data_IF_188555621026
#
_entry.id   IF_188555621026
#
_cell.length_a   1.000
_cell.length_b   1.000
_cell.length_c   1.000
_cell.angle_alpha   90.00
_cell.angle_beta   90.00
_cell.angle_gamma   90.00
#
_symmetry.space_group_name_H-M   'P 1'
#
loop_
_entity.id
_entity.type
_entity.pdbx_description
1 polymer ?
#
# COMPACT_ATOMS: atom_id res chain seq x y z
N UNK A 1 -4.97 38.50 -33.89
CA UNK A 1 -6.37 38.46 -33.74
C UNK A 1 -6.61 36.75 -33.35
N UNK A 2 -5.66 36.52 -32.96
CA UNK A 2 -5.85 34.49 -32.26
C UNK A 2 -5.28 34.36 -31.37
N UNK A 3 -5.64 34.84 -29.90
CA UNK A 3 -5.58 34.68 -29.15
C UNK A 3 -6.60 34.21 -27.72
N UNK A 4 -7.70 34.35 -27.90
CA UNK A 4 -8.80 34.19 -27.18
C UNK A 4 -9.52 33.01 -27.35
N UNK A 5 -9.35 31.94 -28.04
CA UNK A 5 -9.93 30.95 -27.89
C UNK A 5 -9.35 29.80 -27.40
N UNK A 6 -8.46 30.16 -26.35
CA UNK A 6 -7.94 29.03 -25.77
C UNK A 6 -7.70 29.26 -24.27
N UNK A 7 -8.81 30.26 -23.96
CA UNK A 7 -9.34 30.20 -22.59
C UNK A 7 -10.74 29.43 -21.95
N UNK A 8 -11.34 28.58 -22.83
CA UNK A 8 -12.90 28.37 -22.87
C UNK A 8 -12.65 26.86 -22.94
N UNK A 9 -11.51 25.94 -22.49
CA UNK A 9 -11.54 24.61 -23.21
C UNK A 9 -11.34 23.11 -22.07
N UNK A 10 -11.29 23.95 -20.43
CA UNK A 10 -11.38 22.84 -19.46
C UNK A 10 -11.97 23.33 -18.14
N UNK A 11 -13.33 23.04 -18.11
CA UNK A 11 -14.24 22.89 -16.92
C UNK A 11 -13.97 21.86 -16.39
N UNK A 12 -13.10 21.49 -15.82
CA UNK A 12 -12.78 20.55 -14.92
C UNK A 12 -14.48 20.80 -14.03
N UNK A 13 -14.64 19.23 -13.20
CA UNK A 13 -15.66 18.89 -12.71
C UNK A 13 -16.09 19.96 -11.60
N UNK A 14 -17.05 21.09 -11.48
CA UNK A 14 -17.34 21.79 -10.66
C UNK A 14 -16.94 20.91 -8.58
N UNK A 15 -15.96 21.94 -8.23
CA UNK A 15 -15.54 21.74 -6.94
C UNK A 15 -15.92 20.70 -5.64
N UNK A 16 -17.65 20.79 -5.87
CA UNK A 16 -18.56 20.12 -4.84
C UNK A 16 -18.42 18.93 -4.74
N UNK A 17 -18.28 18.21 -6.49
CA UNK A 17 -18.42 17.04 -6.82
C UNK A 17 -16.61 16.03 -6.86
N UNK A 18 -15.84 17.07 -7.02
CA UNK A 18 -14.42 16.97 -6.81
C UNK A 18 -14.39 16.24 -5.30
N UNK A 19 -14.64 17.02 -4.40
CA UNK A 19 -14.52 16.33 -3.08
C UNK A 19 -15.34 15.54 -2.64
N UNK A 20 -16.35 15.02 -3.08
CA UNK A 20 -17.08 14.05 -2.80
C UNK A 20 -16.82 12.74 -3.49
N UNK A 21 -16.08 12.99 -4.74
CA UNK A 21 -15.25 11.53 -5.58
C UNK A 21 -14.08 11.27 -4.53
N UNK A 22 -13.25 12.53 -3.99
CA UNK A 22 -12.37 12.27 -2.90
C UNK A 22 -12.30 12.04 -1.77
N UNK A 23 -13.37 12.48 -1.54
CA UNK A 23 -14.04 11.78 0.18
C UNK A 23 -14.54 10.19 -0.04
N UNK A 24 -15.21 9.78 -1.13
CA UNK A 24 -15.15 8.23 -1.28
C UNK A 24 -14.36 7.34 -1.73
N UNK A 25 -13.28 7.78 -2.32
CA UNK A 25 -12.17 7.06 -2.72
C UNK A 25 -11.22 6.97 -1.53
N UNK A 26 -11.10 7.84 -0.40
CA UNK A 26 -10.03 7.74 0.47
C UNK A 26 -11.34 6.64 1.32
N UNK A 27 -12.33 6.47 1.51
CA UNK A 27 -12.86 5.86 2.54
C UNK A 27 -12.83 4.48 1.73
N UNK A 28 -12.92 4.15 0.50
CA UNK A 28 -12.60 2.72 -0.23
C UNK A 28 -11.42 2.20 -0.10
N UNK A 29 -10.05 3.65 -0.04
CA UNK A 29 -9.33 2.61 -0.18
C UNK A 29 -8.70 2.35 1.37
N UNK A 30 -9.64 3.27 1.98
CA UNK A 30 -9.27 3.16 3.67
C UNK A 30 -9.50 1.37 4.22
N UNK A 31 -11.03 1.53 3.33
CA UNK A 31 -11.29 0.14 3.55
C UNK A 31 -11.19 -1.00 3.42
N UNK A 32 -10.22 -0.82 1.87
CA UNK A 32 -9.90 -1.58 1.60
C UNK A 32 -7.87 -2.17 2.30
N UNK A 33 -7.57 -1.01 2.54
CA UNK A 33 -6.41 -1.15 3.54
C UNK A 33 -6.27 -2.31 4.76
N UNK A 34 -7.37 -1.77 5.41
CA UNK A 34 -8.25 -2.56 6.50
C UNK A 34 -8.45 -4.02 6.54
N UNK A 35 -9.40 -4.21 5.72
CA UNK A 35 -9.88 -5.35 5.26
C UNK A 35 -8.45 -6.38 4.62
N UNK A 36 -7.73 -5.96 3.68
CA UNK A 36 -6.23 -6.61 3.57
C UNK A 36 -5.92 -6.84 4.70
N UNK A 37 -5.41 -6.16 5.60
CA UNK A 37 -4.98 -6.48 6.86
C UNK A 37 -5.50 -7.55 7.63
N UNK A 38 -6.67 -7.68 7.87
CA UNK A 38 -7.71 -8.88 8.73
C UNK A 38 -7.75 -9.70 7.97
N UNK A 39 -7.42 -9.93 6.43
CA UNK A 39 -7.17 -11.00 5.89
C UNK A 39 -6.39 -11.90 5.87
N UNK A 40 -5.14 -10.92 6.03
CA UNK A 40 -3.87 -11.51 6.29
C UNK A 40 -3.41 -12.08 7.66
N UNK A 41 -3.96 -11.90 8.39
CA UNK A 41 -4.11 -11.75 9.90
C UNK A 41 -5.23 -13.13 10.31
N UNK A 42 -6.20 -13.45 9.48
CA UNK A 42 -6.62 -14.81 9.56
C UNK A 42 -6.07 -15.68 8.68
N UNK A 43 -5.37 -15.32 7.68
CA UNK A 43 -4.74 -16.46 6.98
C UNK A 43 -3.39 -17.01 7.64
N UNK A 44 -3.09 -15.86 8.38
CA UNK A 44 -1.68 -16.65 9.66
C UNK A 44 -2.47 -17.43 10.33
N UNK A 45 -3.48 -16.82 11.22
CA UNK A 45 -4.09 -17.82 12.26
C UNK A 45 -4.43 -19.22 11.95
N UNK A 46 -4.72 -19.17 10.31
CA UNK A 46 -5.07 -20.67 9.80
C UNK A 46 -3.63 -21.34 9.31
N UNK A 47 -2.63 -21.00 9.51
CA UNK A 47 -1.57 -21.33 9.00
C UNK A 47 -1.50 -21.62 7.77
N UNK A 48 -1.96 -20.96 6.86
CA UNK A 48 -2.06 -20.57 5.51
C UNK A 48 -0.76 -19.58 5.33
N UNK A 49 -0.49 -18.85 6.24
CA UNK A 49 0.75 -17.73 5.71
C UNK A 49 1.83 -18.00 7.22
N UNK A 50 2.90 -17.37 7.49
CA UNK A 50 3.74 -17.49 8.00
C UNK A 50 4.72 -16.11 7.68
N UNK A 51 4.72 -15.34 8.96
CA UNK A 51 5.87 -14.41 8.31
C UNK A 51 7.04 -14.47 9.26
N UNK A 52 7.89 -15.21 8.09
CA UNK A 52 9.45 -14.98 8.35
C UNK A 52 10.45 -14.52 8.57
N UNK A 53 10.03 -13.17 9.18
CA UNK A 53 10.79 -12.10 9.36
C UNK A 53 11.74 -11.87 11.00
N UNK A 54 12.57 -11.50 10.75
CA UNK A 54 13.31 -11.32 11.87
C UNK A 54 12.44 -10.65 12.89
N UNK A 55 12.65 -10.74 14.44
CA UNK A 55 12.41 -10.64 15.25
C UNK A 55 11.92 -8.93 15.96
N UNK A 56 12.67 -8.12 15.41
CA UNK A 56 13.30 -6.67 15.47
C UNK A 56 12.68 -6.16 14.41
N UNK A 57 11.52 -7.10 13.26
CA UNK A 57 11.04 -6.20 12.09
C UNK A 57 9.84 -5.48 12.95
N UNK A 58 9.34 -4.59 12.66
CA UNK A 58 8.54 -3.68 12.43
C UNK A 58 7.44 -4.24 12.23
N UNK A 59 7.13 -5.02 11.35
CA UNK A 59 5.62 -6.27 11.52
C UNK A 59 5.49 -7.07 12.37
N UNK A 60 6.61 -7.53 13.15
CA UNK A 60 5.77 -8.06 14.59
C UNK A 60 5.77 -7.11 16.09
N UNK A 61 5.86 -5.82 15.51
CA UNK A 61 5.57 -4.84 16.46
C UNK A 61 3.65 -4.87 16.81
N UNK A 62 3.05 -4.72 17.99
CA UNK A 62 2.03 -4.75 18.28
C UNK A 62 1.19 -3.30 17.99
N UNK A 63 -0.12 -3.36 16.87
CA UNK A 63 -0.42 -2.47 16.19
C UNK A 63 -0.14 -2.25 14.83
N UNK A 64 1.23 -2.47 14.38
CA UNK A 64 1.76 -2.81 12.62
C UNK A 64 1.37 -3.65 11.90
N UNK A 65 1.76 -5.02 12.90
CA UNK A 65 1.38 -6.26 12.40
C UNK A 65 0.33 -6.45 11.15
N UNK A 66 -1.21 -5.99 11.45
CA UNK A 66 -2.57 -5.87 10.13
C UNK A 66 -1.55 -5.54 8.83
N UNK A 67 -0.25 -4.74 8.84
CA UNK A 67 -0.30 -3.56 8.05
C UNK A 67 1.11 -4.74 6.97
N UNK A 68 1.42 -5.36 7.45
CA UNK A 68 2.25 -6.89 6.94
C UNK A 68 2.74 -6.79 5.49
N UNK A 69 1.76 -7.30 5.32
CA UNK A 69 0.80 -7.85 4.00
C UNK A 69 0.81 -6.57 2.56
N UNK A 70 0.35 -5.34 3.76
CA UNK A 70 -0.35 -4.17 2.77
C UNK A 70 1.52 -3.55 1.84
N UNK A 71 2.53 -3.08 2.62
CA UNK A 71 3.78 -2.92 2.57
C UNK A 71 4.35 -3.84 1.75
N UNK A 72 5.32 -3.49 0.86
CA UNK A 72 6.19 -4.24 -0.08
C UNK A 72 7.26 -4.81 0.65
N UNK A 73 7.62 -6.04 0.54
CA UNK A 73 9.04 -6.83 1.03
C UNK A 73 10.21 -6.17 1.20
N UNK A 74 10.36 -5.19 0.67
CA UNK A 74 11.56 -4.20 0.62
C UNK A 74 11.52 -2.73 1.91
N UNK A 75 10.52 -3.27 2.79
CA UNK A 75 10.43 -2.66 4.18
C UNK A 75 10.53 -3.53 4.84
N UNK A 76 10.46 -5.02 4.52
CA UNK A 76 10.53 -5.83 5.56
C UNK A 76 12.23 -6.38 6.13
N UNK A 77 12.29 -6.59 7.08
CA UNK A 77 13.76 -7.18 7.68
C UNK A 77 13.53 -8.94 7.92
N UNK A 78 14.21 -9.24 7.13
CA UNK A 78 13.97 -11.09 6.92
C UNK A 78 15.22 -11.35 6.40
N UNK A 79 15.49 -12.99 6.06
CA UNK A 79 16.04 -13.45 5.42
C UNK A 79 16.02 -13.49 3.84
N UNK A 80 14.87 -12.96 3.85
CA UNK A 80 14.60 -13.00 2.11
C UNK A 80 15.18 -11.79 1.21
N UNK A 81 15.74 -10.32 2.17
CA UNK A 81 16.23 -9.16 2.07
C UNK A 81 17.85 -9.54 2.00
N UNK A 82 18.71 -10.95 2.86
CA UNK A 82 19.78 -11.28 2.63
C UNK A 82 19.96 -11.81 1.07
N UNK A 83 19.62 -12.77 1.05
CA UNK A 83 19.38 -13.11 -0.41
C UNK A 83 19.25 -12.34 -1.91
N UNK A 84 18.86 -10.90 -1.67
CA UNK A 84 19.07 -10.19 -2.25
C UNK A 84 20.18 -8.95 -2.46
N UNK A 85 20.99 -9.09 -1.19
CA UNK A 85 21.57 -8.20 -0.70
C UNK A 85 23.11 -8.95 -0.95
N UNK A 86 22.67 -10.33 -0.65
CA UNK A 86 23.80 -11.54 -1.30
C UNK A 86 23.60 -11.65 -2.98
N UNK A 87 23.20 -10.77 -4.00
CA UNK A 87 23.15 -10.91 -5.44
C UNK A 87 25.08 -10.97 -5.55
N UNK A 88 25.81 -12.44 -5.40
CA UNK A 88 27.12 -13.03 -6.50
C UNK A 88 26.76 -12.54 -7.50
N UNK A 89 27.72 -11.57 -8.12
CA UNK A 89 28.29 -10.71 -9.32
C UNK A 89 28.28 -12.86 -9.63
N UNK A 90 27.34 -13.70 -9.82
CA UNK A 90 27.66 -15.07 -10.84
C UNK A 90 26.49 -14.46 -12.31
N UNK A 91 27.13 -13.45 -13.34
CA UNK A 91 27.28 -13.47 -14.32
C UNK A 91 28.18 -12.28 -14.97
#
# INVERSE_FOLDING_TARGET
MVQEEWMLGRRGPAPEKEEAVIGKLARILGAGVVITGLVGLALERAGLRSCGCYPECWCKRPGLNLFRWITPPTLHRGPWRESEASGEADL
#
